data_IF_342480953779
#
_entry.id   IF_342480953779
#
_cell.length_a   1.000
_cell.length_b   1.000
_cell.length_c   1.000
_cell.angle_alpha   90.00
_cell.angle_beta   90.00
_cell.angle_gamma   90.00
#
_symmetry.space_group_name_H-M   'P 1'
#
loop_
_entity.id
_entity.type
_entity.pdbx_description
1 polymer ?
#
# COMPACT_ATOMS: atom_id res chain seq x y z
N UNK A 1 17.02 -6.81 -23.54
CA UNK A 1 15.63 -6.29 -22.82
C UNK A 1 14.86 -5.34 -23.97
N UNK A 2 13.64 -6.25 -24.20
CA UNK A 2 12.60 -5.92 -25.04
C UNK A 2 11.74 -4.80 -24.63
N UNK A 3 10.71 -4.01 -25.23
CA UNK A 3 9.61 -3.13 -24.52
C UNK A 3 9.17 -3.57 -23.90
N UNK A 4 8.56 -5.23 -24.56
CA UNK A 4 7.34 -5.30 -23.48
C UNK A 4 7.88 -6.21 -22.10
N UNK A 5 9.25 -6.67 -22.10
CA UNK A 5 9.86 -7.16 -20.69
C UNK A 5 9.94 -6.13 -19.73
N UNK A 6 10.10 -4.91 -20.08
CA UNK A 6 10.18 -3.56 -19.40
C UNK A 6 8.88 -3.03 -18.95
N UNK A 7 7.52 -3.48 -19.68
CA UNK A 7 6.14 -2.93 -19.37
C UNK A 7 5.93 -3.96 -18.44
N UNK A 8 6.12 -5.28 -18.63
CA UNK A 8 5.66 -6.64 -17.73
C UNK A 8 6.90 -6.01 -16.40
N UNK A 9 8.05 -5.24 -16.14
CA UNK A 9 8.75 -5.39 -15.22
C UNK A 9 8.12 -4.31 -14.61
N UNK A 10 8.10 -3.31 -14.90
CA UNK A 10 7.24 -2.21 -14.71
C UNK A 10 5.63 -2.34 -13.79
N UNK A 11 5.10 -3.36 -14.87
CA UNK A 11 3.56 -3.24 -13.95
C UNK A 11 4.04 -3.80 -12.54
N UNK A 12 5.14 -5.07 -12.46
CA UNK A 12 5.02 -6.35 -11.44
C UNK A 12 4.94 -5.41 -10.43
N UNK A 13 6.56 -4.45 -10.46
CA UNK A 13 7.16 -4.02 -9.84
C UNK A 13 6.19 -2.85 -8.82
N UNK A 14 5.16 -2.12 -9.86
CA UNK A 14 4.01 -1.33 -9.51
C UNK A 14 3.05 -1.99 -8.34
N UNK A 15 1.93 -3.02 -8.55
CA UNK A 15 2.13 -3.95 -8.28
C UNK A 15 2.42 -4.44 -6.70
N UNK A 16 3.43 -4.95 -6.89
CA UNK A 16 4.28 -5.15 -5.25
C UNK A 16 4.47 -4.00 -4.69
N UNK A 17 4.68 -2.72 -5.54
CA UNK A 17 4.88 -1.56 -4.57
C UNK A 17 3.71 -0.87 -3.70
N UNK A 18 2.52 -1.45 -4.38
CA UNK A 18 0.92 -1.11 -3.74
C UNK A 18 0.75 -1.72 -3.00
N UNK A 19 0.81 -3.37 -2.70
CA UNK A 19 1.03 -4.22 -1.65
C UNK A 19 1.76 -3.99 -0.41
N UNK A 20 2.76 -3.70 -0.57
CA UNK A 20 3.88 -3.24 0.55
C UNK A 20 3.44 -1.89 1.43
N UNK A 21 2.95 -0.78 0.62
CA UNK A 21 3.21 0.69 0.66
C UNK A 21 1.66 1.26 1.09
N UNK A 22 0.79 0.57 0.28
CA UNK A 22 -0.73 1.06 0.64
C UNK A 22 -1.75 0.74 1.80
N UNK A 23 -0.45 -0.33 2.68
CA UNK A 23 -0.99 -0.98 4.03
C UNK A 23 -0.86 0.06 4.84
N UNK A 24 -1.23 1.27 5.24
CA UNK A 24 -1.20 2.05 6.33
C UNK A 24 -2.22 1.45 7.18
N UNK A 25 -1.91 0.46 7.98
CA UNK A 25 -2.23 0.19 9.50
C UNK A 25 -2.24 1.52 10.14
N UNK A 26 -3.60 1.91 10.30
CA UNK A 26 -3.35 3.01 11.88
C UNK A 26 -2.79 2.29 12.57
N UNK A 27 -1.85 3.68 12.36
CA UNK A 27 -0.39 2.82 14.16
C UNK A 27 -1.03 3.66 15.72
N UNK A 28 -1.93 4.66 15.08
CA UNK A 28 -2.74 5.15 16.55
C UNK A 28 -3.50 3.96 17.29
N UNK A 29 -3.43 3.32 18.11
CA UNK A 29 -4.69 2.37 18.95
C UNK A 29 -5.48 3.68 18.94
N UNK A 30 -6.97 2.90 18.30
CA UNK A 30 -8.14 3.18 18.64
C UNK A 30 -8.25 3.23 20.24
N UNK A 31 -7.91 4.82 20.82
CA UNK A 31 -8.56 4.71 21.95
C UNK A 31 -10.08 4.98 22.01
N UNK A 32 -10.94 3.85 22.74
CA UNK A 32 -12.34 4.63 22.83
C UNK A 32 -11.95 5.32 23.92
N UNK A 33 -12.11 6.47 24.12
CA UNK A 33 -12.25 7.38 24.66
C UNK A 33 -14.11 7.74 24.78
N UNK A 34 -14.44 7.76 26.31
CA UNK A 34 -15.95 8.06 25.99
C UNK A 34 -15.84 9.01 25.17
N UNK A 35 -16.82 9.12 24.30
CA UNK A 35 -17.53 10.40 23.76
C UNK A 35 -18.19 11.15 25.10
N UNK A 36 -18.20 12.55 25.53
CA UNK A 36 -18.44 13.36 25.64
C UNK A 36 -20.36 13.29 25.08
N UNK A 37 -20.88 12.61 26.11
CA UNK A 37 -22.53 12.79 25.82
C UNK A 37 -22.69 14.01 26.93
#
# INVERSE_FOLDING_TARGET
MSLEEIIEYVRVAALLCHENFSRQQPTAPEVRKPTLH
#
